data_IF_143723402120
#
_entry.id   IF_143723402120
#
_cell.length_a   1.000
_cell.length_b   1.000
_cell.length_c   1.000
_cell.angle_alpha   90.00
_cell.angle_beta   90.00
_cell.angle_gamma   90.00
#
_symmetry.space_group_name_H-M   'P 1'
#
loop_
_entity.id
_entity.type
_entity.pdbx_description
1 polymer ?
#
# COMPACT_ATOMS: atom_id res chain seq x y z
N UNK A 1 34.99 21.93 -12.01
CA UNK A 1 34.30 21.50 -10.70
C UNK A 1 33.14 21.51 -10.93
N UNK A 2 33.19 20.01 -10.97
CA UNK A 2 31.70 19.27 -11.52
C UNK A 2 30.81 19.59 -9.53
N UNK A 3 29.61 20.12 -9.68
CA UNK A 3 29.51 19.75 -8.17
C UNK A 3 28.60 18.68 -8.54
N UNK A 4 28.68 17.33 -8.09
CA UNK A 4 27.77 16.18 -7.83
C UNK A 4 26.26 16.68 -6.97
N UNK A 5 25.65 16.40 -8.35
CA UNK A 5 24.26 16.76 -7.92
C UNK A 5 24.16 15.24 -7.23
N UNK A 6 24.21 14.64 -5.84
CA UNK A 6 23.84 13.41 -5.34
C UNK A 6 22.32 14.03 -4.74
N UNK A 7 21.43 13.70 -5.77
CA UNK A 7 19.82 13.61 -5.56
C UNK A 7 19.89 12.35 -4.79
N UNK A 8 20.27 12.41 -3.21
CA UNK A 8 19.72 11.20 -2.31
C UNK A 8 17.90 11.09 -2.46
N UNK A 9 17.63 10.41 -3.11
CA UNK A 9 16.37 10.38 -3.12
C UNK A 9 15.90 9.84 -1.96
N UNK A 10 15.63 10.72 -1.23
CA UNK A 10 14.74 10.54 0.25
C UNK A 10 14.85 9.56 0.31
N UNK A 11 15.03 7.91 1.04
CA UNK A 11 14.27 6.70 1.38
C UNK A 11 12.81 6.86 1.94
N UNK A 12 11.87 6.34 1.04
CA UNK A 12 10.36 6.69 1.34
C UNK A 12 9.81 5.88 2.89
N UNK A 13 9.57 6.95 3.67
CA UNK A 13 9.07 6.26 4.95
C UNK A 13 7.44 5.98 4.91
N UNK A 14 6.80 5.97 5.69
CA UNK A 14 5.47 5.69 6.26
C UNK A 14 4.91 6.96 6.08
N UNK A 15 6.03 7.99 6.81
CA UNK A 15 5.12 9.55 7.64
C UNK A 15 5.31 9.97 5.66
N UNK A 16 6.34 10.07 5.40
CA UNK A 16 6.27 11.02 3.87
C UNK A 16 5.54 10.28 2.99
N UNK A 17 4.64 9.18 2.77
CA UNK A 17 3.92 8.60 1.97
C UNK A 17 2.59 9.05 2.64
N UNK A 18 1.86 9.30 4.08
CA UNK A 18 1.21 9.33 4.95
C UNK A 18 0.95 10.47 4.75
N UNK A 19 1.52 11.70 4.67
CA UNK A 19 1.69 13.39 4.49
C UNK A 19 1.55 13.78 2.90
N UNK A 20 1.91 12.49 1.80
CA UNK A 20 1.69 12.95 0.69
C UNK A 20 0.27 12.95 0.53
N UNK A 21 -0.68 11.06 0.76
CA UNK A 21 -2.16 11.55 0.96
C UNK A 21 -2.88 12.13 1.46
N UNK A 22 -2.30 13.04 2.67
CA UNK A 22 -2.91 14.10 3.09
C UNK A 22 -3.08 15.24 2.69
N UNK A 23 -1.94 15.18 1.57
CA UNK A 23 -1.26 16.70 0.89
C UNK A 23 -2.65 16.72 -0.33
N UNK A 24 -2.71 15.79 -1.33
CA UNK A 24 -3.89 14.99 -2.23
C UNK A 24 -5.33 15.34 -1.74
N UNK A 25 -5.58 15.22 0.18
CA UNK A 25 -6.95 15.15 0.35
C UNK A 25 -6.79 16.87 0.44
N UNK A 26 -6.07 17.58 0.77
CA UNK A 26 -5.78 19.15 1.28
C UNK A 26 -6.13 18.73 2.73
N UNK A 27 -5.78 18.21 3.23
CA UNK A 27 -5.77 18.28 5.10
C UNK A 27 -4.57 18.78 5.61
N UNK A 28 -5.06 20.36 5.83
CA UNK A 28 -3.66 21.13 5.91
C UNK A 28 -2.88 21.50 7.63
N UNK A 29 -3.51 20.81 8.46
CA UNK A 29 -3.76 20.47 10.04
C UNK A 29 -2.73 19.54 10.74
N UNK A 30 -2.15 18.50 10.22
CA UNK A 30 -1.92 18.09 11.23
C UNK A 30 -0.14 18.37 11.84
N UNK A 31 0.38 19.74 12.16
CA UNK A 31 1.96 19.66 12.11
C UNK A 31 1.85 19.90 13.87
N UNK A 32 1.11 19.44 14.74
CA UNK A 32 1.11 19.74 16.15
C UNK A 32 1.32 18.53 16.86
N UNK A 33 1.19 17.59 16.03
CA UNK A 33 1.05 15.98 16.66
C UNK A 33 2.90 15.46 17.12
N UNK A 34 3.71 14.65 17.87
CA UNK A 34 4.80 13.92 18.29
C UNK A 34 4.84 13.01 16.92
N UNK A 35 6.12 12.72 16.64
CA UNK A 35 6.08 12.40 15.06
C UNK A 35 5.79 10.55 14.81
N UNK A 36 5.36 10.07 16.10
CA UNK A 36 5.20 8.71 16.10
C UNK A 36 3.52 8.53 16.37
N UNK A 37 2.98 9.86 17.34
CA UNK A 37 1.51 9.83 17.24
C UNK A 37 0.66 10.44 15.23
N UNK A 38 2.06 11.59 15.38
CA UNK A 38 1.00 12.03 13.81
C UNK A 38 1.40 11.49 12.35
N UNK A 39 2.02 10.08 12.58
CA UNK A 39 1.69 8.81 11.72
C UNK A 39 0.40 8.38 11.69
N UNK A 40 -0.10 8.11 12.59
CA UNK A 40 -0.93 7.16 13.09
C UNK A 40 -2.64 8.52 12.89
N UNK A 41 -2.14 9.30 13.64
CA UNK A 41 -3.41 10.89 13.39
C UNK A 41 -3.36 11.12 12.25
N UNK A 42 -2.25 11.15 10.95
CA UNK A 42 -2.83 11.53 10.07
C UNK A 42 -3.44 9.97 8.86
N UNK A 43 -3.00 8.65 9.60
CA UNK A 43 -3.63 7.94 8.82
C UNK A 43 -5.51 7.85 9.28
N UNK A 44 -5.37 8.25 10.52
CA UNK A 44 -6.79 7.97 10.79
C UNK A 44 -7.92 9.41 10.16
N UNK A 45 -7.44 10.49 9.98
CA UNK A 45 -7.70 11.69 9.51
C UNK A 45 -7.74 11.45 8.25
N UNK A 46 -7.12 10.82 6.95
CA UNK A 46 -7.50 10.72 5.67
C UNK A 46 -8.50 9.29 5.61
N UNK A 47 -8.16 8.09 6.62
CA UNK A 47 -9.06 7.16 5.75
C UNK A 47 -10.48 7.94 5.80
N UNK A 48 -11.30 8.36 6.51
CA UNK A 48 -12.42 8.64 6.12
C UNK A 48 -13.25 9.44 4.66
N UNK A 49 -12.33 10.75 4.99
CA UNK A 49 -12.34 11.34 3.06
C UNK A 49 -11.90 9.98 2.49
N UNK A 50 -10.74 9.38 2.69
CA UNK A 50 -10.59 8.42 1.13
C UNK A 50 -11.44 7.44 0.36
N UNK A 51 -12.34 6.94 2.02
CA UNK A 51 -13.94 5.48 1.69
C UNK A 51 -15.14 6.52 1.30
N UNK A 52 -15.40 7.81 1.52
CA UNK A 52 -16.39 8.57 1.18
C UNK A 52 -16.23 9.16 -0.38
N UNK A 53 -15.00 8.48 -1.14
CA UNK A 53 -15.17 8.88 -2.53
C UNK A 53 -15.38 7.69 -3.17
N UNK A 54 -16.26 7.91 -4.05
CA UNK A 54 -16.42 6.62 -5.09
C UNK A 54 -15.54 6.65 -6.00
N UNK A 55 -15.08 7.14 -6.27
CA UNK A 55 -13.65 7.32 -6.82
C UNK A 55 -12.38 8.05 -6.41
N UNK A 56 -11.05 7.82 -6.73
CA UNK A 56 -10.15 8.97 -6.63
C UNK A 56 -9.35 8.80 -7.87
N UNK A 57 -8.99 10.30 -8.05
CA UNK A 57 -7.77 10.70 -9.16
C UNK A 57 -6.79 9.20 -9.39
N UNK A 58 -6.26 9.65 -10.27
CA UNK A 58 -4.63 8.24 -10.55
C UNK A 58 -3.78 8.59 -9.82
N UNK A 59 -3.68 9.88 -9.24
CA UNK A 59 -2.03 10.35 -9.01
C UNK A 59 -2.57 9.97 -7.33
N UNK A 60 -3.41 9.34 -6.51
CA UNK A 60 -3.73 8.69 -5.17
C UNK A 60 -3.21 7.46 -5.33
N UNK A 61 -3.08 6.75 -6.48
CA UNK A 61 -2.63 5.11 -6.53
C UNK A 61 -1.64 5.49 -6.18
N UNK A 62 -0.09 5.66 -6.44
CA UNK A 62 1.00 5.57 -6.06
C UNK A 62 1.39 5.84 -4.41
N UNK A 63 0.75 6.86 -3.87
CA UNK A 63 0.51 7.38 -2.34
C UNK A 63 -0.17 6.37 -1.58
N UNK A 64 -1.35 5.56 -2.09
CA UNK A 64 -2.00 4.58 -1.03
C UNK A 64 -0.96 3.38 -1.02
N UNK A 65 -0.59 3.23 -2.29
CA UNK A 65 0.20 1.85 -2.23
C UNK A 65 1.36 1.99 -1.26
N UNK A 66 2.50 2.73 -1.53
CA UNK A 66 3.51 3.20 -1.23
C UNK A 66 3.25 3.42 0.59
N UNK A 67 2.11 4.07 0.99
CA UNK A 67 1.86 4.14 2.61
C UNK A 67 1.13 2.88 2.89
N UNK A 68 0.70 1.76 2.70
CA UNK A 68 -0.05 0.21 2.64
C UNK A 68 1.48 -0.41 2.87
N UNK A 69 2.50 -0.01 2.35
CA UNK A 69 3.37 -0.81 2.21
C UNK A 69 4.53 -0.58 3.06
N UNK A 70 5.07 0.85 3.61
CA UNK A 70 5.48 1.18 4.43
C UNK A 70 5.14 1.53 5.63
N UNK A 71 3.70 1.06 5.78
CA UNK A 71 3.09 0.98 7.28
C UNK A 71 3.98 -0.07 8.10
N UNK A 72 4.38 0.19 9.44
CA UNK A 72 5.09 -0.40 10.70
C UNK A 72 3.76 -1.35 11.06
N UNK A 73 2.69 -0.60 10.95
CA UNK A 73 1.62 -1.73 12.08
C UNK A 73 0.98 -2.88 11.00
N UNK A 74 0.70 -3.90 10.78
CA UNK A 74 -0.19 -4.69 9.91
C UNK A 74 -1.30 -4.50 10.17
N UNK A 75 -2.11 -3.97 11.39
CA UNK A 75 -3.53 -3.77 11.70
C UNK A 75 -4.19 -2.60 10.79
N UNK A 76 -3.14 -1.47 10.42
CA UNK A 76 -3.25 -0.53 9.56
C UNK A 76 -2.87 -0.48 8.66
N UNK A 77 -1.89 -1.42 7.58
CA UNK A 77 -2.24 -1.25 6.53
C UNK A 77 -3.09 -1.17 5.41
N UNK A 78 -4.56 -2.12 6.07
CA UNK A 78 -6.00 -1.67 5.50
C UNK A 78 -6.64 -0.59 5.39
N UNK A 79 -6.50 0.44 6.02
CA UNK A 79 -7.31 2.16 6.05
C UNK A 79 -6.53 2.35 4.78
N UNK A 80 -5.04 2.28 4.03
CA UNK A 80 -4.87 2.59 2.80
C UNK A 80 -5.33 1.58 1.73
N UNK A 81 -5.31 0.25 1.99
CA UNK A 81 -5.36 -1.01 0.96
C UNK A 81 -7.44 -0.92 0.63
N UNK A 82 -7.80 -0.83 1.76
CA UNK A 82 -9.27 -0.94 1.19
C UNK A 82 -9.71 0.20 0.40
N UNK A 83 -9.20 1.82 0.59
CA UNK A 83 -9.54 2.65 -0.15
C UNK A 83 -9.03 2.87 -1.72
N UNK A 84 -7.95 1.65 -1.58
CA UNK A 84 -7.28 1.71 -3.27
C UNK A 84 -8.10 0.22 -3.82
N UNK A 85 -8.41 -0.78 -2.77
CA UNK A 85 -8.96 -1.53 -3.86
C UNK A 85 -10.26 -1.13 -4.12
N UNK A 86 -10.94 0.02 -2.86
CA UNK A 86 -12.41 0.32 -3.68
C UNK A 86 -12.32 1.32 -5.03
N UNK A 87 -11.71 1.82 -5.07
CA UNK A 87 -11.16 3.48 -5.98
C UNK A 87 -10.48 2.70 -7.49
N UNK A 88 -9.65 1.41 -7.19
CA UNK A 88 -8.64 1.34 -8.20
C UNK A 88 -8.87 -0.05 -8.81
N UNK A 89 -9.44 -1.08 -7.94
CA UNK A 89 -9.99 -2.36 -8.00
C UNK A 89 -9.00 -3.73 -7.48
N UNK A 90 -9.08 -4.73 -7.05
CA UNK A 90 -8.14 -5.56 -6.67
C UNK A 90 -7.10 -6.18 -7.48
N UNK A 91 -7.65 -6.45 -8.96
CA UNK A 91 -6.41 -6.70 -9.71
C UNK A 91 -5.49 -6.00 -9.55
N UNK A 92 -5.40 -4.57 -9.78
CA UNK A 92 -4.31 -3.53 -9.62
C UNK A 92 -3.34 -3.11 -8.52
N UNK A 93 -4.55 -3.04 -7.35
CA UNK A 93 -3.61 -3.17 -6.27
C UNK A 93 -2.57 -4.59 -5.88
N UNK A 94 -3.41 -5.95 -6.12
CA UNK A 94 -2.38 -6.96 -6.03
C UNK A 94 -1.76 -6.89 -7.24
N UNK A 95 -1.53 -6.12 -8.54
CA UNK A 95 -1.14 -6.30 -9.31
C UNK A 95 0.06 -5.62 -8.71
N UNK A 96 0.16 -4.72 -8.08
CA UNK A 96 1.29 -3.73 -7.79
C UNK A 96 1.97 -4.19 -6.43
N UNK A 97 1.11 -5.03 -5.34
CA UNK A 97 1.42 -5.41 -4.79
C UNK A 97 2.94 -6.30 -4.54
N UNK A 98 2.29 -7.59 -6.10
CA UNK A 98 3.49 -8.22 -6.06
C UNK A 98 4.55 -7.67 -7.14
N UNK A 99 4.65 -6.59 -7.66
CA UNK A 99 5.66 -5.69 -8.16
C UNK A 99 6.17 -5.13 -7.25
N UNK A 100 6.20 -4.39 -5.92
CA UNK A 100 6.97 -4.55 -4.91
C UNK A 100 7.19 -6.33 -3.91
N UNK A 101 6.50 -7.17 -4.01
CA UNK A 101 7.47 -8.30 -3.69
C UNK A 101 8.55 -8.57 -4.32
N UNK A 102 8.60 -8.99 -5.83
CA UNK A 102 9.64 -8.97 -6.81
C UNK A 102 10.89 -7.92 -6.81
N UNK A 103 10.79 -6.70 -6.82
CA UNK A 103 11.73 -5.78 -6.94
C UNK A 103 11.75 -4.69 -5.78
N UNK A 104 10.78 -4.85 -5.12
CA UNK A 104 11.40 -3.82 -3.78
C UNK A 104 12.70 -4.65 -3.00
N UNK A 105 12.49 -3.46 -1.91
CA UNK A 105 13.79 -3.97 -0.98
C UNK A 105 13.23 -4.44 -0.09
N UNK A 106 14.11 -5.47 0.97
CA UNK A 106 13.31 -5.96 1.85
C UNK A 106 12.46 -5.58 2.69
N UNK A 107 12.12 -4.16 3.55
CA UNK A 107 11.49 -3.90 4.02
C UNK A 107 10.34 -3.50 3.24
N UNK A 108 10.24 -3.43 1.43
CA UNK A 108 8.99 -2.84 1.06
C UNK A 108 8.40 -4.23 0.72
N UNK A 109 8.94 -5.53 0.39
CA UNK A 109 8.90 -6.97 0.58
C UNK A 109 7.93 -7.05 1.54
N UNK A 110 8.62 -6.98 2.79
CA UNK A 110 7.75 -7.36 4.16
C UNK A 110 6.42 -6.47 3.93
N UNK A 111 6.58 -5.29 3.72
CA UNK A 111 5.45 -4.75 3.65
C UNK A 111 4.22 -4.78 2.81
N UNK A 112 4.29 -5.48 1.48
CA UNK A 112 3.99 -5.95 0.51
C UNK A 112 3.10 -7.29 1.01
N UNK A 113 3.41 -8.18 1.45
CA UNK A 113 3.21 -9.13 2.31
C UNK A 113 2.14 -8.88 3.37
N UNK A 114 2.27 -8.10 3.87
CA UNK A 114 1.16 -7.86 5.46
C UNK A 114 0.17 -7.03 4.25
N UNK A 115 0.08 -5.73 3.29
CA UNK A 115 -0.85 -5.31 2.46
C UNK A 115 -1.46 -6.32 1.86
N UNK A 116 -1.04 -7.87 1.08
CA UNK A 116 -1.34 -8.46 0.30
C UNK A 116 -2.32 -9.07 1.39
N UNK A 117 -2.20 -9.48 2.58
CA UNK A 117 -3.33 -10.06 3.31
C UNK A 117 -4.62 -8.87 3.69
N UNK A 118 -4.22 -7.82 3.96
CA UNK A 118 -5.24 -6.84 3.74
C UNK A 118 -5.96 -6.51 2.59
N UNK A 119 -5.39 -7.00 1.27
CA UNK A 119 -5.77 -7.13 -0.03
C UNK A 119 -6.90 -8.16 0.43
N UNK A 120 -6.93 -9.05 0.67
CA UNK A 120 -7.65 -10.30 0.35
C UNK A 120 -8.96 -10.24 1.11
N UNK A 121 -8.81 -9.43 2.09
CA UNK A 121 -10.21 -8.66 3.37
C UNK A 121 -11.45 -8.74 2.29
N UNK A 122 -12.93 -8.81 2.66
CA UNK A 122 -13.91 -8.65 1.60
C UNK A 122 -14.35 -7.24 1.88
N UNK A 123 -14.37 -6.82 0.89
CA UNK A 123 -15.02 -5.20 0.94
C UNK A 123 -15.97 -5.06 1.54
N UNK A 124 -16.63 -4.30 2.40
CA UNK A 124 -18.44 -4.14 2.80
C UNK A 124 -18.71 -3.10 1.69
N UNK A 125 -19.86 -3.60 1.55
CA UNK A 125 -20.94 -2.49 0.40
C UNK A 125 -21.10 -1.47 1.65
N UNK A 126 -21.31 -1.01 2.72
CA UNK A 126 -21.93 -0.32 3.33
C UNK A 126 -20.59 0.94 3.20
N UNK A 127 -19.15 0.48 2.86
CA UNK A 127 -18.22 1.58 3.12
C UNK A 127 -17.59 1.97 2.32
N UNK A 128 -18.14 1.81 0.83
CA UNK A 128 -17.92 2.54 -0.42
C UNK A 128 -18.99 2.66 -1.21
N UNK A 129 -19.52 3.53 -1.82
CA UNK A 129 -20.67 3.99 -2.88
C UNK A 129 -20.10 3.01 -4.12
N UNK A 130 -19.06 2.45 -4.38
CA UNK A 130 -18.66 1.82 -5.35
C UNK A 130 -19.37 0.26 -5.69
N UNK A 131 -19.46 -0.41 -4.31
CA UNK A 131 -20.00 -1.56 -3.75
C UNK A 131 -21.12 -1.28 -2.97
N UNK A 132 -21.95 -0.36 -2.59
CA UNK A 132 -23.22 -0.18 -2.70
C UNK A 132 -24.52 -0.70 -3.54
N UNK A 133 -25.75 -1.65 -3.08
CA UNK A 133 -26.21 -1.64 -3.81
C UNK A 133 -26.83 -0.88 -4.54
N UNK A 134 -27.09 -0.97 -6.04
CA UNK A 134 -26.93 -0.10 -6.73
C UNK A 134 -25.95 0.79 -7.81
N UNK A 135 -24.51 0.12 -7.20
CA UNK A 135 -23.46 1.02 -7.88
C UNK A 135 -23.22 -0.46 -8.95
N UNK A 136 -22.89 0.72 -10.12
CA UNK A 136 -22.62 0.17 -11.01
C UNK A 136 -20.92 0.06 -11.19
N UNK A 137 -20.35 -1.01 -11.04
CA UNK A 137 -18.68 -1.71 -10.79
C UNK A 137 -18.34 -2.66 -11.81
N UNK A 138 -17.48 -2.77 -13.01
CA UNK A 138 -16.77 -3.37 -13.73
C UNK A 138 -16.52 -4.69 -12.97
N UNK A 139 -17.37 -5.74 -12.89
CA UNK A 139 -16.60 -7.11 -12.35
C UNK A 139 -14.75 -7.22 -12.21
N UNK A 140 -14.73 -7.01 -13.91
CA UNK A 140 -13.14 -7.35 -14.43
C UNK A 140 -11.79 -6.49 -13.60
N UNK A 141 -12.51 -5.34 -12.68
CA UNK A 141 -11.45 -4.73 -12.19
C UNK A 141 -11.24 -5.49 -11.14
N UNK A 142 -12.48 -6.72 -10.66
CA UNK A 142 -11.91 -6.99 -9.47
C UNK A 142 -11.22 -8.66 -9.72
N UNK A 143 -11.22 -9.00 -10.89
CA UNK A 143 -10.52 -10.31 -11.22
C UNK A 143 -9.21 -10.63 -11.11
N UNK A 144 -8.88 -11.46 -9.75
CA UNK A 144 -7.25 -11.25 -9.84
C UNK A 144 -6.60 -12.81 -9.45
N UNK A 145 -7.36 -13.87 -10.02
CA UNK A 145 -6.88 -14.98 -9.68
C UNK A 145 -5.68 -15.51 -10.53
N UNK A 146 -5.63 -15.08 -11.41
CA UNK A 146 -3.89 -14.92 -12.37
C UNK A 146 -2.56 -14.38 -11.34
N UNK A 147 -3.29 -13.17 -11.05
CA UNK A 147 -2.20 -12.66 -10.16
C UNK A 147 -2.09 -13.20 -8.53
N UNK A 148 -2.80 -13.63 -8.30
CA UNK A 148 -2.82 -14.68 -7.11
C UNK A 148 -1.90 -15.90 -7.39
N UNK A 149 -1.81 -16.79 -8.11
CA UNK A 149 -1.12 -17.60 -8.73
C UNK A 149 0.61 -17.14 -8.46
N UNK A 150 0.43 -16.12 -9.42
CA UNK A 150 2.17 -15.45 -9.61
C UNK A 150 2.23 -14.80 -8.41
N UNK A 151 1.61 -14.78 -7.68
CA UNK A 151 1.71 -14.30 -5.91
C UNK A 151 2.61 -15.38 -5.37
N UNK A 152 1.70 -16.66 -5.24
CA UNK A 152 2.06 -17.55 -4.97
C UNK A 152 3.62 -18.54 -5.53
N UNK A 153 3.53 -18.46 -6.89
CA UNK A 153 5.09 -18.86 -7.22
C UNK A 153 6.48 -17.70 -6.91
N UNK A 154 5.64 -16.46 -6.96
CA UNK A 154 7.22 -16.08 -6.54
C UNK A 154 7.89 -15.80 -4.66
N UNK A 155 6.66 -15.96 -3.94
CA UNK A 155 6.86 -16.29 -2.72
C UNK A 155 7.23 -17.61 -2.60
N UNK A 156 6.92 -18.65 -2.96
CA UNK A 156 7.89 -19.78 -3.00
C UNK A 156 9.19 -20.34 -3.11
N UNK A 157 9.43 -19.06 -4.56
CA UNK A 157 10.56 -19.45 -5.29
C UNK A 157 11.60 -18.68 -3.95
N UNK A 158 11.38 -17.50 -3.47
CA UNK A 158 11.86 -17.29 -2.61
C UNK A 158 12.16 -17.70 -1.27
N UNK A 159 11.26 -18.35 -0.96
CA UNK A 159 11.12 -19.19 0.41
C UNK A 159 12.67 -20.03 0.34
N UNK A 160 12.37 -20.48 -0.81
CA UNK A 160 13.73 -21.64 -1.49
C UNK A 160 15.03 -20.93 -1.58
N UNK A 161 15.07 -19.63 -1.91
CA UNK A 161 16.14 -18.57 -1.91
C UNK A 161 16.87 -18.51 -0.77
N UNK A 162 15.97 -18.11 0.11
CA UNK A 162 16.21 -18.11 1.68
C UNK A 162 16.72 -19.15 2.13
N UNK A 163 16.64 -20.35 1.92
CA UNK A 163 16.46 -21.57 2.79
C UNK A 163 18.09 -21.97 2.17
N UNK A 164 18.40 -21.90 0.89
CA UNK A 164 20.02 -22.35 0.59
C UNK A 164 20.39 -21.34 0.50
N UNK A 165 20.61 -19.92 1.10
CA UNK A 165 21.76 -19.07 1.60
C UNK A 165 22.31 -19.40 2.74
N UNK A 166 23.74 -19.71 2.36
CA UNK A 166 24.82 -20.47 3.36
C UNK A 166 24.46 -19.23 4.76
N UNK A 167 24.02 -20.21 5.88
CA UNK A 167 24.34 -19.44 7.23
C UNK A 167 25.82 -19.27 7.43
N UNK A 168 25.94 -17.66 7.78
CA UNK A 168 26.86 -17.18 7.95
C UNK A 168 27.29 -17.26 9.43
N UNK A 169 28.08 -18.31 9.36
CA UNK A 169 28.10 -18.89 10.93
C UNK A 169 29.52 -18.47 11.03
N UNK A 170 30.04 -16.98 11.08
CA UNK A 170 31.05 -16.37 11.64
C UNK A 170 31.23 -16.55 13.28
N UNK A 171 32.26 -17.06 13.50
CA UNK A 171 32.40 -17.92 14.88
C UNK A 171 33.20 -16.66 15.72
#
# INVERSE_FOLDING_TARGET
MAEEDHNEAEARSFQSCAAEVARLLRLENVASVPEDRRSRHLAHAVRKPLLERGSLPEEFFAPLMATAVYDPDPSFCRWFVEPALCAFGRRRVMTALLDYLRTGTDAERAGAKRAWYCAHLPLRAERSPAYAPGGSRDPALDESLDVVDEWLEVSSDRLRDQADSPIHNEA
#
